data_IF_398318414650
#
_entry.id   IF_398318414650
#
_cell.length_a   1.000
_cell.length_b   1.000
_cell.length_c   1.000
_cell.angle_alpha   90.00
_cell.angle_beta   90.00
_cell.angle_gamma   90.00
#
_symmetry.space_group_name_H-M   'P 1'
#
loop_
_entity.id
_entity.type
_entity.pdbx_description
1 polymer ?
#
# COMPACT_ATOMS: atom_id res chain seq x y z
N UNK A 1 -7.26 -6.96 14.78
CA UNK A 1 -6.07 -7.10 15.13
C UNK A 1 -5.56 -5.91 16.08
N UNK A 2 -5.58 -5.08 16.67
CA UNK A 2 -5.33 -4.24 18.00
C UNK A 2 -6.04 -4.30 18.69
N UNK A 3 -7.33 -4.55 19.03
CA UNK A 3 -8.19 -5.21 19.24
C UNK A 3 -8.32 -6.62 20.11
N UNK A 4 -7.00 -7.19 19.49
CA UNK A 4 -6.43 -8.31 19.96
C UNK A 4 -5.00 -8.04 20.45
N UNK A 5 -4.45 -7.27 20.90
CA UNK A 5 -3.30 -6.76 20.96
C UNK A 5 -2.26 -6.58 20.09
N UNK A 6 -2.11 -6.67 18.69
CA UNK A 6 -1.78 -6.71 17.65
C UNK A 6 -0.93 -5.19 17.11
N UNK A 7 0.54 -5.28 16.68
CA UNK A 7 0.62 -3.83 16.64
C UNK A 7 0.48 -2.84 15.44
N UNK A 8 1.09 -1.98 15.04
CA UNK A 8 0.52 -1.25 14.15
C UNK A 8 1.04 -1.77 12.73
N UNK A 9 1.95 -2.56 12.79
CA UNK A 9 2.44 -3.70 11.65
C UNK A 9 1.71 -4.61 11.92
N UNK A 10 1.30 -4.91 12.27
CA UNK A 10 0.15 -6.76 12.20
C UNK A 10 -1.25 -5.88 11.52
N UNK A 11 -1.69 -4.78 11.95
CA UNK A 11 -2.56 -4.33 11.31
C UNK A 11 -2.21 -4.02 10.18
N UNK A 12 -1.40 -3.30 9.58
CA UNK A 12 -0.90 -2.78 8.30
C UNK A 12 -1.14 -3.83 7.38
N UNK A 13 -0.71 -5.34 7.82
CA UNK A 13 -0.24 -6.43 7.24
C UNK A 13 -1.75 -7.23 7.20
N UNK A 14 -2.52 -6.91 8.32
CA UNK A 14 -3.77 -8.03 7.79
C UNK A 14 -4.75 -6.80 7.00
N UNK A 15 -4.69 -5.75 6.68
CA UNK A 15 -5.31 -4.16 5.95
C UNK A 15 -5.06 -4.56 4.84
N UNK A 16 -3.72 -4.91 4.24
CA UNK A 16 -3.08 -5.30 2.93
C UNK A 16 -3.64 -6.41 2.75
N UNK A 17 -3.69 -7.79 3.02
CA UNK A 17 -4.01 -9.08 2.89
C UNK A 17 -5.63 -8.88 3.01
N UNK A 18 -6.48 -8.25 3.20
CA UNK A 18 -7.90 -7.47 2.99
C UNK A 18 -8.63 -6.66 1.91
N UNK A 19 -7.41 -5.85 1.70
CA UNK A 19 -7.04 -4.89 0.55
C UNK A 19 -6.75 -5.84 -0.60
N UNK A 20 -5.70 -7.15 -0.81
CA UNK A 20 -5.59 -7.77 -1.69
C UNK A 20 -7.16 -8.24 -2.97
N UNK A 21 -7.85 -8.88 -1.95
CA UNK A 21 -9.50 -9.32 -1.63
C UNK A 21 -10.68 -8.55 -2.30
N UNK A 22 -10.08 -7.39 -1.58
CA UNK A 22 -11.39 -6.43 -1.75
C UNK A 22 -10.96 -4.73 -2.44
N UNK A 23 -10.08 -4.65 -3.07
CA UNK A 23 -9.91 -3.77 -3.96
C UNK A 23 -8.36 -4.26 -4.58
N UNK A 24 -8.55 -5.36 -5.18
CA UNK A 24 -7.13 -6.17 -6.08
C UNK A 24 -6.91 -5.09 -6.98
N UNK A 25 -7.30 -4.21 -7.84
CA UNK A 25 -7.10 -3.63 -8.62
C UNK A 25 -5.47 -2.40 -8.09
N UNK A 26 -5.60 -2.34 -6.92
CA UNK A 26 -3.88 -1.19 -6.04
C UNK A 26 -3.57 -2.46 -5.44
N UNK A 27 -4.49 -3.19 -4.73
CA UNK A 27 -3.80 -4.26 -3.59
C UNK A 27 -3.76 -5.60 -4.30
N UNK A 28 -2.35 -5.87 -5.00
CA UNK A 28 -2.82 -7.69 -5.46
C UNK A 28 -1.36 -8.10 -5.12
N UNK A 29 -1.35 -9.38 -4.58
CA UNK A 29 0.06 -10.22 -4.35
C UNK A 29 0.29 -10.51 -5.25
N UNK A 30 0.04 -10.16 -7.01
CA UNK A 30 1.31 -9.83 -7.84
C UNK A 30 1.71 -8.52 -7.89
N UNK A 31 1.56 -7.66 -6.89
CA UNK A 31 2.30 -5.91 -6.79
C UNK A 31 3.17 -6.10 -5.84
N UNK A 32 2.92 -4.94 -5.27
CA UNK A 32 3.94 -4.56 -3.93
C UNK A 32 3.78 -2.90 -3.59
N UNK A 33 4.90 -2.46 -2.77
CA UNK A 33 4.91 -1.22 -2.03
C UNK A 33 6.30 -0.89 -1.33
N UNK A 34 5.70 0.14 -0.45
CA UNK A 34 6.58 0.99 -0.04
C UNK A 34 5.76 1.28 1.26
N UNK A 35 6.66 0.85 2.42
CA UNK A 35 6.15 1.25 3.87
C UNK A 35 7.40 2.08 4.84
N UNK A 36 7.05 2.69 5.75
CA UNK A 36 7.75 3.36 6.85
C UNK A 36 6.90 2.93 7.71
N UNK A 37 7.61 2.34 8.82
CA UNK A 37 7.61 1.84 10.17
C UNK A 37 8.22 2.59 11.45
N UNK A 38 7.60 2.44 12.69
CA UNK A 38 8.17 3.15 13.81
C UNK A 38 7.36 2.02 15.03
N UNK A 39 8.32 1.08 15.74
CA UNK A 39 7.94 0.63 16.98
C UNK A 39 7.70 1.24 18.16
N UNK A 40 6.16 1.21 18.38
CA UNK A 40 6.74 2.11 20.08
C UNK A 40 7.71 1.76 21.31
N UNK A 41 7.82 2.89 21.44
CA UNK A 41 8.28 3.03 22.86
C UNK A 41 10.35 2.98 22.24
N UNK A 42 10.25 2.61 20.73
CA UNK A 42 11.50 2.76 20.21
C UNK A 42 11.67 4.14 19.20
N UNK A 43 13.40 4.82 19.23
CA UNK A 43 13.36 5.63 18.13
C UNK A 43 14.06 5.30 16.77
N UNK A 44 13.89 4.19 16.37
CA UNK A 44 13.94 3.52 15.55
C UNK A 44 13.01 3.55 14.76
N UNK A 45 13.29 4.37 13.23
CA UNK A 45 12.15 4.34 12.09
C UNK A 45 13.14 4.12 11.18
N UNK A 46 11.70 2.81 9.94
CA UNK A 46 12.40 2.35 8.98
C UNK A 46 11.71 2.22 7.83
N UNK A 47 12.37 2.13 6.69
CA UNK A 47 11.42 1.99 5.21
C UNK A 47 11.98 0.83 4.71
N UNK A 48 10.68 0.44 3.82
CA UNK A 48 10.97 -1.02 3.64
C UNK A 48 10.55 -0.70 2.01
N UNK A 49 11.04 -0.96 0.97
CA UNK A 49 10.64 -1.28 -0.52
C UNK A 49 10.45 -2.37 -0.30
N UNK A 50 8.98 -3.08 -1.00
CA UNK A 50 8.79 -4.49 -1.64
C UNK A 50 8.23 -4.24 -2.74
N UNK A 51 8.55 -3.23 -3.79
CA UNK A 51 8.00 -2.96 -5.14
C UNK A 51 8.34 -4.31 -6.18
N UNK A 52 7.42 -4.76 -7.11
CA UNK A 52 7.79 -5.51 -7.37
C UNK A 52 8.82 -5.59 -8.41
N UNK A 53 9.77 -6.61 -8.35
CA UNK A 53 11.43 -6.67 -9.74
C UNK A 53 10.80 -6.77 -10.89
N UNK A 54 11.85 -5.54 -11.54
CA UNK A 54 11.31 -6.05 -13.37
C UNK A 54 12.31 -7.24 -13.49
N UNK A 55 11.37 -8.27 -14.54
CA UNK A 55 12.03 -9.38 -14.96
C UNK A 55 12.64 -9.78 -16.06
N UNK A 56 13.42 -8.93 -17.26
CA UNK A 56 13.62 -9.17 -18.53
C UNK A 56 14.48 -10.27 -19.47
N UNK A 57 13.51 -10.13 -20.39
CA UNK A 57 14.34 -11.47 -21.60
C UNK A 57 14.02 -11.03 -23.03
N UNK A 58 14.82 -10.46 -23.51
CA UNK A 58 14.85 -10.10 -24.92
C UNK A 58 13.94 -8.43 -24.98
N UNK A 59 13.07 -8.07 -25.33
CA UNK A 59 12.28 -6.98 -25.37
C UNK A 59 10.88 -7.19 -24.70
N UNK A 60 10.67 -8.19 -23.61
CA UNK A 60 9.67 -8.65 -23.19
C UNK A 60 9.89 -8.74 -21.94
N UNK A 61 9.26 -8.33 -20.89
CA UNK A 61 9.11 -8.36 -19.66
C UNK A 61 8.01 -8.60 -18.40
N UNK A 62 8.58 -8.84 -17.25
CA UNK A 62 7.34 -9.57 -16.19
C UNK A 62 7.91 -8.63 -14.56
N UNK A 63 6.74 -9.06 -13.89
CA UNK A 63 6.87 -7.92 -12.97
C UNK A 63 6.80 -9.55 -11.89
N UNK A 64 8.00 -9.76 -11.09
CA UNK A 64 8.27 -10.94 -10.12
C UNK A 64 7.28 -9.97 -9.35
N UNK A 65 6.57 -10.62 -8.00
CA UNK A 65 5.91 -10.26 -7.39
C UNK A 65 6.73 -9.70 -5.73
N UNK A 66 6.08 -8.71 -5.13
CA UNK A 66 7.30 -8.33 -3.90
C UNK A 66 6.50 -7.96 -2.75
N UNK A 67 5.15 -8.08 -3.06
CA UNK A 67 4.34 -7.93 -1.70
C UNK A 67 3.92 -9.08 -0.78
N UNK A 68 3.96 -10.20 -1.17
CA UNK A 68 3.80 -11.20 0.42
C UNK A 68 5.18 -11.11 0.96
N UNK A 69 6.45 -10.95 0.27
CA UNK A 69 7.37 -10.65 0.64
C UNK A 69 7.85 -9.71 1.86
N UNK A 70 7.66 -8.70 1.22
CA UNK A 70 7.54 -7.50 2.02
C UNK A 70 6.66 -7.17 3.45
N UNK A 71 5.39 -7.78 3.26
CA UNK A 71 4.49 -8.16 3.95
C UNK A 71 5.27 -9.10 5.66
N UNK A 72 5.30 -10.16 4.84
CA UNK A 72 6.32 -10.90 5.95
C UNK A 72 7.54 -10.34 6.41
N UNK A 73 8.36 -9.87 5.65
CA UNK A 73 9.58 -9.37 6.69
C UNK A 73 9.21 -8.17 7.37
N UNK A 74 7.98 -7.67 7.03
CA UNK A 74 7.30 -6.47 8.54
C UNK A 74 6.95 -7.14 9.42
N UNK A 75 6.12 -8.27 8.84
CA UNK A 75 6.04 -8.83 9.92
C UNK A 75 6.51 -9.61 10.97
N UNK A 76 7.86 -10.27 10.14
CA UNK A 76 8.81 -11.12 11.28
C UNK A 76 9.26 -10.35 12.46
N UNK A 77 9.69 -8.40 11.91
CA UNK A 77 10.55 -7.63 12.44
C UNK A 77 9.63 -6.97 13.63
N UNK A 78 8.46 -6.64 13.13
CA UNK A 78 7.34 -5.52 14.03
C UNK A 78 6.18 -6.44 14.30
N UNK A 79 5.61 -7.61 14.14
CA UNK A 79 4.59 -8.54 14.52
C UNK A 79 4.82 -9.29 15.54
N UNK A 80 3.06 -9.00 16.33
CA UNK A 80 3.57 -9.67 17.85
C UNK A 80 2.44 -10.95 17.20
N UNK A 81 1.12 -11.03 16.36
CA UNK A 81 0.20 -11.74 16.41
C UNK A 81 0.88 -13.12 15.64
N UNK A 82 0.35 -14.40 15.74
CA UNK A 82 0.40 -15.12 14.45
C UNK A 82 0.06 -14.75 13.17
N UNK A 83 1.11 -14.94 12.17
CA UNK A 83 1.03 -15.19 10.80
C UNK A 83 -0.18 -15.47 10.42
N UNK A 84 -0.84 -16.49 10.83
CA UNK A 84 -2.42 -16.98 9.98
C UNK A 84 -3.19 -16.28 10.41
N UNK A 85 -3.03 -15.60 11.62
CA UNK A 85 -4.43 -14.99 12.07
C UNK A 85 -4.57 -13.45 11.51
N UNK A 86 -3.14 -12.99 10.75
CA UNK A 86 -3.74 -11.88 9.68
C UNK A 86 -3.99 -12.49 8.38
N UNK A 87 -3.81 -13.73 7.93
CA UNK A 87 -4.41 -13.92 6.52
C UNK A 87 -5.68 -14.51 6.74
N UNK A 88 -6.22 -15.04 7.51
CA UNK A 88 -7.86 -15.59 7.77
C UNK A 88 -8.27 -15.05 7.11
N UNK A 89 -8.74 -13.72 7.47
CA UNK A 89 -9.41 -12.75 7.33
C UNK A 89 -9.72 -12.83 5.80
N UNK A 90 -8.90 -12.51 5.24
CA UNK A 90 -8.51 -12.03 3.62
C UNK A 90 -9.16 -13.38 2.85
N UNK A 91 -8.87 -14.46 3.78
CA UNK A 91 -8.69 -16.18 2.99
C UNK A 91 -10.09 -16.22 2.92
N UNK A 92 -11.21 -15.69 4.27
CA UNK A 92 -12.67 -15.92 4.43
C UNK A 92 -13.05 -15.08 3.19
N UNK A 93 -13.11 -13.89 3.10
CA UNK A 93 -13.89 -12.83 2.38
C UNK A 93 -13.19 -13.11 0.77
N UNK A 94 -12.39 -13.68 0.45
CA UNK A 94 -12.04 -14.39 -1.03
C UNK A 94 -12.81 -15.48 -1.58
N UNK A 95 -13.12 -16.57 -0.61
CA UNK A 95 -13.94 -17.82 -0.52
C UNK A 95 -15.16 -17.65 0.17
N UNK A 96 -15.81 -16.96 0.94
CA UNK A 96 -17.15 -16.27 0.76
C UNK A 96 -17.84 -15.34 0.14
N UNK A 97 -17.30 -14.67 -0.44
CA UNK A 97 -17.03 -13.28 -1.12
C UNK A 97 -17.55 -12.31 0.13
N UNK A 98 -17.38 -10.84 -0.89
CA UNK A 98 -17.46 -9.76 -0.07
C UNK A 98 -18.29 -8.67 -1.53
N UNK A 99 -18.90 -7.41 -0.93
CA UNK A 99 -19.84 -6.80 -1.46
C UNK A 99 -18.44 -6.19 -2.23
N UNK A 100 -18.45 -5.56 -3.83
CA UNK A 100 -17.61 -4.82 -4.02
C UNK A 100 -17.79 -3.39 -3.58
N UNK A 101 -16.73 -2.95 -3.40
CA UNK A 101 -16.55 -1.35 -2.43
C UNK A 101 -16.89 -0.51 -3.73
N UNK A 102 -17.38 1.02 -3.06
CA UNK A 102 -17.59 2.02 -4.26
C UNK A 102 -16.18 2.80 -4.69
N UNK A 103 -14.89 2.27 -4.02
CA UNK A 103 -13.65 2.53 -4.52
C UNK A 103 -13.18 1.70 -6.06
N UNK A 104 -13.16 0.09 -5.83
CA UNK A 104 -13.06 -0.68 -6.79
C UNK A 104 -14.16 -0.64 -8.08
N UNK A 105 -15.21 -0.62 -7.83
CA UNK A 105 -16.25 -0.20 -8.28
C UNK A 105 -16.18 0.88 -9.97
N UNK A 106 -15.81 1.98 -8.98
CA UNK A 106 -15.52 3.35 -9.61
C UNK A 106 -13.92 2.94 -10.70
N UNK A 107 -12.90 2.59 -10.09
CA UNK A 107 -12.06 2.20 -10.52
C UNK A 107 -11.95 1.62 -12.23
N UNK A 108 -12.71 0.09 -11.59
CA UNK A 108 -13.14 -0.72 -13.23
C UNK A 108 -14.40 0.01 -14.03
N UNK A 109 -15.24 1.05 -13.28
CA UNK A 109 -16.25 1.28 -14.27
C UNK A 109 -15.62 2.72 -15.61
N UNK A 110 -14.65 2.83 -15.36
CA UNK A 110 -13.43 4.10 -16.03
C UNK A 110 -12.86 3.20 -16.94
N UNK A 111 -12.82 1.43 -16.92
CA UNK A 111 -11.76 1.04 -17.53
C UNK A 111 -12.47 0.67 -19.33
N UNK A 112 -11.85 0.77 -20.21
CA UNK A 112 -12.34 0.25 -21.37
C UNK A 112 -11.97 -1.15 -21.67
N UNK A 113 -12.86 -2.16 -22.75
CA UNK A 113 -13.45 -3.25 -22.38
C UNK A 113 -11.63 -3.78 -22.59
N UNK A 114 -11.05 -3.86 -23.53
CA UNK A 114 -9.74 -4.28 -23.40
C UNK A 114 -9.20 -4.51 -22.19
N UNK A 115 -9.14 -3.93 -21.32
CA UNK A 115 -8.83 -3.98 -19.85
C UNK A 115 -9.50 -5.74 -19.29
N UNK A 116 -10.45 -6.11 -19.90
CA UNK A 116 -10.78 -7.37 -19.94
C UNK A 116 -10.95 -8.09 -20.70
N UNK A 117 -9.48 -8.23 -21.59
CA UNK A 117 -9.31 -9.19 -22.64
C UNK A 117 -9.30 -10.44 -21.90
N UNK A 118 -8.60 -10.46 -20.86
CA UNK A 118 -7.80 -11.82 -20.21
C UNK A 118 -9.12 -12.96 -19.54
N UNK A 119 -9.35 -13.96 -20.20
CA UNK A 119 -10.72 -14.28 -19.84
C UNK A 119 -10.89 -14.99 -18.22
N UNK A 120 -9.75 -14.99 -17.58
CA UNK A 120 -9.83 -15.55 -16.36
C UNK A 120 -10.38 -13.91 -15.40
N UNK A 121 -9.68 -12.67 -15.75
CA UNK A 121 -10.03 -11.57 -15.11
C UNK A 121 -11.38 -11.21 -15.58
N UNK A 122 -11.92 -11.39 -16.46
CA UNK A 122 -13.06 -11.17 -17.23
C UNK A 122 -13.66 -11.91 -16.05
N UNK A 123 -13.79 -13.52 -15.76
CA UNK A 123 -14.99 -14.09 -15.23
C UNK A 123 -14.66 -13.78 -14.23
N UNK A 124 -14.24 -12.89 -13.10
CA UNK A 124 -13.80 -12.92 -11.98
C UNK A 124 -14.32 -11.26 -11.26
N UNK A 125 -13.96 -10.53 -12.47
CA UNK A 125 -14.32 -8.93 -12.13
C UNK A 125 -15.44 -8.43 -13.28
N UNK A 126 -15.93 -8.94 -14.51
CA UNK A 126 -17.20 -8.54 -14.92
C UNK A 126 -17.63 -10.03 -15.28
N UNK A 127 -18.21 -10.83 -15.16
CA UNK A 127 -18.59 -12.13 -14.40
C UNK A 127 -19.67 -12.22 -15.98
N UNK A 128 -20.90 -10.95 -16.25
CA UNK A 128 -21.80 -10.82 -17.08
C UNK A 128 -21.51 -9.97 -18.30
N UNK A 129 -19.88 -9.98 -18.58
CA UNK A 129 -19.86 -8.92 -19.67
C UNK A 129 -19.55 -7.47 -18.92
N UNK A 130 -19.69 -7.05 -17.71
CA UNK A 130 -19.71 -5.78 -17.63
C UNK A 130 -19.05 -5.89 -15.97
N UNK A 131 -18.19 -4.91 -15.93
CA UNK A 131 -17.72 -4.79 -14.59
C UNK A 131 -18.75 -4.93 -13.27
N UNK A 132 -18.15 -5.39 -12.06
CA UNK A 132 -19.07 -5.72 -11.17
C UNK A 132 -19.45 -4.42 -10.92
N UNK A 133 -20.73 -4.04 -10.34
CA UNK A 133 -21.11 -3.06 -9.53
C UNK A 133 -20.78 -2.84 -8.13
N UNK A 134 -20.81 -1.88 -7.49
CA UNK A 134 -20.95 -1.54 -6.19
C UNK A 134 -22.15 -2.62 -5.60
N UNK A 135 -21.55 -3.27 -4.39
CA UNK A 135 -22.28 -4.08 -3.65
C UNK A 135 -22.60 -5.51 -4.13
N UNK A 136 -22.18 -5.62 -5.83
CA UNK A 136 -22.42 -7.18 -5.70
C UNK A 136 -21.52 -8.27 -5.36
N UNK A 137 -21.93 -9.10 -5.15
CA UNK A 137 -21.02 -10.12 -4.77
C UNK A 137 -19.63 -10.83 -5.27
N UNK A 138 -18.22 -10.14 -4.83
CA UNK A 138 -17.38 -10.75 -5.78
C UNK A 138 -16.60 -11.94 -4.93
N UNK A 139 -16.76 -12.71 -5.70
CA UNK A 139 -15.66 -14.15 -4.85
C UNK A 139 -14.67 -14.43 -5.69
N UNK A 140 -13.66 -15.20 -4.90
CA UNK A 140 -12.04 -15.16 -5.25
C UNK A 140 -11.84 -16.29 -5.36
N UNK A 141 -12.44 -17.59 -5.42
CA UNK A 141 -12.22 -19.32 -4.73
C UNK A 141 -10.57 -19.57 -5.20
N UNK A 142 -9.86 -19.23 -6.44
CA UNK A 142 -8.06 -19.20 -6.87
C UNK A 142 -7.62 -18.51 -5.50
N UNK A 143 -8.17 -17.48 -5.69
CA UNK A 143 -6.86 -16.49 -4.83
C UNK A 143 -7.34 -16.94 -3.12
N UNK A 144 -8.56 -17.39 -3.09
CA UNK A 144 -8.44 -18.05 -1.87
C UNK A 144 -7.56 -19.13 -1.01
N UNK A 145 -7.69 -19.99 -2.09
CA UNK A 145 -6.88 -21.34 -2.10
C UNK A 145 -5.19 -20.62 -2.16
N UNK A 146 -4.52 -19.74 -2.71
CA UNK A 146 -3.56 -19.01 -3.08
C UNK A 146 -3.28 -18.71 -1.36
N UNK A 147 -4.47 -17.66 -0.82
CA UNK A 147 -4.24 -17.44 0.68
C UNK A 147 -3.80 -18.09 1.23
N UNK A 148 -4.52 -18.93 1.52
CA UNK A 148 -4.60 -20.48 2.27
C UNK A 148 -3.39 -21.20 2.21
N UNK A 149 -2.51 -21.13 0.65
CA UNK A 149 -1.47 -21.67 0.88
C UNK A 149 0.01 -20.95 1.67
N UNK A 150 -0.42 -19.69 0.92
CA UNK A 150 0.99 -18.92 1.98
C UNK A 150 0.65 -18.50 3.63
N UNK A 151 -0.93 -18.68 4.02
CA UNK A 151 -1.07 -18.40 5.63
C UNK A 151 -0.76 -19.93 6.18
N UNK A 152 -0.60 -21.03 5.40
CA UNK A 152 -0.32 -22.90 6.34
C UNK A 152 1.53 -22.87 6.01
N UNK A 153 1.81 -22.55 5.06
CA UNK A 153 2.91 -22.69 4.69
C UNK A 153 3.72 -21.84 4.77
N UNK A 154 3.29 -20.34 4.75
CA UNK A 154 4.29 -19.34 4.96
C UNK A 154 4.46 -18.48 3.55
N UNK A 155 5.41 -17.49 3.66
CA UNK A 155 5.88 -16.76 2.39
C UNK A 155 6.90 -17.87 1.14
N UNK A 156 7.44 -18.83 2.20
CA UNK A 156 8.38 -19.51 1.72
C UNK A 156 7.34 -20.34 0.39
N UNK A 157 6.18 -20.67 0.62
CA UNK A 157 5.48 -21.52 -0.84
C UNK A 157 5.46 -20.19 -1.75
N UNK A 158 5.28 -19.54 -1.75
CA UNK A 158 5.19 -18.32 -2.39
C UNK A 158 6.42 -17.94 -3.13
N UNK A 159 7.49 -17.74 -2.80
CA UNK A 159 8.78 -17.57 -3.22
C UNK A 159 9.45 -18.80 -3.93
N UNK A 160 9.85 -19.78 -3.71
CA UNK A 160 10.58 -21.11 -3.38
C UNK A 160 9.90 -22.57 -3.54
N UNK A 161 8.33 -22.78 -3.04
CA UNK A 161 7.53 -23.93 -3.39
C UNK A 161 7.02 -23.81 -4.77
N UNK A 162 6.18 -25.01 -4.90
CA UNK A 162 5.27 -25.77 -5.85
C UNK A 162 4.82 -24.18 -6.60
N UNK A 163 4.13 -23.59 -5.43
CA UNK A 163 3.25 -21.76 -6.32
C UNK A 163 4.69 -21.22 -6.74
N UNK A 164 5.95 -20.93 -6.24
CA UNK A 164 6.47 -20.29 -6.91
C UNK A 164 6.72 -20.91 -8.25
N UNK A 165 7.33 -21.86 -8.62
CA UNK A 165 7.61 -22.65 -10.09
C UNK A 165 6.14 -22.54 -11.02
N UNK A 166 4.64 -22.53 -10.38
CA UNK A 166 3.63 -22.28 -11.06
C UNK A 166 3.56 -20.71 -11.62
N UNK A 167 3.42 -20.10 -10.48
CA UNK A 167 3.33 -18.65 -10.86
C UNK A 167 4.56 -18.46 -11.98
N UNK A 168 5.57 -18.40 -11.75
CA UNK A 168 6.99 -18.04 -12.78
C UNK A 168 6.75 -19.11 -14.34
N UNK A 169 6.17 -19.76 -14.29
CA UNK A 169 5.48 -20.48 -15.50
C UNK A 169 4.96 -20.04 -16.38
N UNK A 170 3.71 -19.53 -15.12
CA UNK A 170 2.62 -18.84 -16.15
C UNK A 170 2.64 -17.16 -16.33
N UNK A 171 3.54 -16.53 -15.76
CA UNK A 171 4.05 -15.25 -15.84
C UNK A 171 4.73 -15.79 -17.33
N UNK A 172 5.81 -16.02 -17.01
CA UNK A 172 6.29 -16.50 -18.99
C UNK A 172 5.54 -16.86 -19.92
N UNK A 173 4.50 -17.87 -19.92
CA UNK A 173 3.50 -17.97 -20.73
C UNK A 173 2.52 -16.53 -20.95
N UNK A 174 2.10 -16.10 -20.21
CA UNK A 174 1.88 -14.97 -20.47
C UNK A 174 2.51 -13.48 -21.26
N UNK A 175 3.87 -13.39 -21.04
CA UNK A 175 4.48 -12.54 -21.34
C UNK A 175 5.58 -13.55 -22.94
N UNK A 176 5.70 -14.68 -22.98
CA UNK A 176 5.92 -15.34 -24.19
C UNK A 176 7.63 -15.57 -23.85
N UNK A 177 8.08 -15.84 -22.23
CA UNK A 177 9.45 -15.97 -22.10
C UNK A 177 9.35 -16.98 -21.31
N UNK A 178 10.96 -17.58 -20.80
CA UNK A 178 11.06 -18.38 -19.74
C UNK A 178 11.61 -17.59 -18.14
N UNK A 179 10.49 -17.29 -17.54
CA UNK A 179 10.64 -17.10 -15.90
C UNK A 179 11.47 -18.14 -14.81
N UNK A 180 12.55 -18.11 -14.68
CA UNK A 180 12.90 -19.13 -13.90
C UNK A 180 12.53 -18.89 -12.46
N UNK A 181 12.10 -20.02 -11.77
CA UNK A 181 11.83 -19.62 -10.42
C UNK A 181 12.58 -19.12 -9.56
N UNK A 182 14.49 -19.04 -9.57
CA UNK A 182 14.92 -18.88 -9.56
C UNK A 182 14.99 -17.30 -9.30
N UNK A 183 14.08 -16.83 -10.18
CA UNK A 183 14.10 -15.02 -10.51
C UNK A 183 13.22 -14.67 -9.03
N UNK A 184 12.28 -15.73 -8.65
CA UNK A 184 10.86 -15.62 -7.14
C UNK A 184 11.90 -15.52 -6.28
N UNK A 185 13.03 -16.68 -5.93
CA UNK A 185 13.73 -17.38 -4.85
C UNK A 185 14.92 -15.95 -4.60
N UNK A 186 15.76 -15.28 -5.57
CA UNK A 186 15.93 -14.18 -5.46
C UNK A 186 15.51 -12.78 -5.21
N UNK A 187 14.36 -12.71 -5.36
CA UNK A 187 13.42 -11.45 -4.77
C UNK A 187 13.66 -11.27 -3.53
N UNK A 188 14.33 -9.65 -2.74
CA UNK A 188 14.46 -9.61 -1.44
C UNK A 188 13.64 -7.74 -1.37
N UNK A 189 12.94 -8.03 -0.13
CA UNK A 189 12.55 -6.53 -0.07
C UNK A 189 13.75 -5.47 0.46
N UNK A 190 13.71 -4.57 0.51
CA UNK A 190 15.19 -3.64 0.65
C UNK A 190 14.77 -2.91 1.86
N UNK A 191 15.52 -3.19 3.07
CA UNK A 191 15.20 -2.09 4.20
C UNK A 191 16.12 -0.49 3.88
N UNK A 192 15.92 0.10 4.49
CA UNK A 192 16.49 1.71 4.21
C UNK A 192 16.00 2.13 5.38
N UNK A 193 17.43 2.56 5.83
CA UNK A 193 17.51 4.32 6.42
C UNK A 193 16.48 5.02 5.74
N UNK A 194 15.51 5.98 6.49
CA UNK A 194 14.30 7.03 6.09
C UNK A 194 15.30 8.57 6.07
N UNK A 195 14.48 8.97 5.06
CA UNK A 195 15.19 10.51 5.42
C UNK A 195 14.10 11.62 5.81
N UNK A 196 15.11 12.40 6.48
CA UNK A 196 14.99 12.88 7.75
C UNK A 196 14.24 14.14 7.48
N UNK A 197 13.73 14.89 7.91
CA UNK A 197 13.09 16.24 8.21
C UNK A 197 12.99 16.31 9.54
N UNK A 198 13.47 17.68 10.06
CA UNK A 198 13.50 17.98 11.56
C UNK A 198 11.69 19.01 11.83
N UNK A 199 10.75 18.85 12.52
CA UNK A 199 9.68 19.92 12.92
C UNK A 199 9.58 20.19 13.69
N UNK A 200 10.15 21.31 14.30
CA UNK A 200 10.23 21.44 15.89
C UNK A 200 10.90 20.32 16.80
N UNK A 201 10.66 19.70 17.83
CA UNK A 201 11.17 18.60 18.34
C UNK A 201 10.51 17.47 17.48
N UNK A 202 9.69 17.25 16.69
CA UNK A 202 9.53 16.29 16.25
C UNK A 202 10.50 16.07 14.83
N UNK A 203 10.48 14.20 14.20
CA UNK A 203 11.06 14.23 13.02
C UNK A 203 10.38 13.18 12.27
N UNK A 204 10.22 14.33 11.00
CA UNK A 204 9.49 13.29 10.04
C UNK A 204 10.54 12.54 9.36
N UNK A 205 9.71 11.44 8.96
CA UNK A 205 10.56 10.15 8.07
C UNK A 205 9.48 9.48 6.94
N UNK A 206 10.65 10.03 6.20
CA UNK A 206 10.45 10.03 4.72
C UNK A 206 10.67 8.70 4.57
N UNK A 207 10.34 7.76 3.12
CA UNK A 207 11.29 6.39 2.41
C UNK A 207 13.12 6.96 1.86
N UNK A 208 13.81 6.73 2.12
CA UNK A 208 15.52 7.09 1.94
C UNK A 208 15.27 6.62 0.14
N UNK A 209 16.17 7.46 -0.11
CA UNK A 209 16.93 7.74 -1.47
C UNK A 209 16.00 8.67 -2.26
N UNK A 210 16.46 8.64 -3.01
CA UNK A 210 16.41 9.69 -4.15
C UNK A 210 14.68 10.44 -4.42
N UNK A 211 13.61 9.30 -3.95
CA UNK A 211 12.25 9.87 -3.90
C UNK A 211 11.69 10.77 -2.99
N UNK A 212 12.14 9.82 -1.70
CA UNK A 212 12.22 10.54 -0.27
C UNK A 212 12.76 11.80 -0.14
N UNK A 213 14.51 12.07 -0.38
CA UNK A 213 14.94 13.40 -0.74
C UNK A 213 14.09 14.14 -1.37
N UNK A 214 13.91 13.91 -2.36
CA UNK A 214 12.88 15.29 -3.51
C UNK A 214 11.59 15.17 -2.87
N UNK A 215 11.21 14.39 -1.73
CA UNK A 215 9.69 14.90 -0.97
C UNK A 215 10.13 15.48 0.12
N UNK A 216 11.07 15.16 0.73
CA UNK A 216 11.40 16.36 1.95
C UNK A 216 11.90 17.36 1.70
N UNK A 217 12.57 18.15 0.25
CA UNK A 217 12.58 19.31 -0.12
C UNK A 217 11.56 19.81 -0.62
N UNK A 218 10.12 19.01 -1.15
CA UNK A 218 9.34 19.30 -1.52
C UNK A 218 8.35 20.13 -0.56
N UNK A 219 8.62 19.02 1.06
CA UNK A 219 7.94 19.23 2.20
C UNK A 219 8.26 20.30 2.76
N UNK A 220 9.80 20.98 2.90
CA UNK A 220 10.52 21.79 3.48
C UNK A 220 9.87 23.13 2.97
N UNK A 221 9.91 23.30 1.15
CA UNK A 221 9.41 24.32 0.28
C UNK A 221 7.87 24.79 0.66
N UNK A 222 7.19 23.90 0.82
CA UNK A 222 5.76 23.96 1.53
C UNK A 222 5.71 24.92 3.06
N UNK A 223 6.46 23.70 4.18
CA UNK A 223 6.62 24.70 4.88
C UNK A 223 6.93 25.99 4.95
N UNK A 224 8.03 26.21 4.57
CA UNK A 224 8.57 27.63 4.22
C UNK A 224 8.09 28.78 3.64
N UNK A 225 7.36 28.25 2.79
CA UNK A 225 6.32 28.74 1.71
C UNK A 225 7.22 29.52 0.66
N UNK A 226 8.33 28.57 0.22
CA UNK A 226 9.14 28.84 -0.71
C UNK A 226 8.56 28.08 -2.45
N UNK A 227 9.50 28.35 -3.73
CA UNK A 227 9.12 27.95 -4.96
C UNK A 227 9.51 26.06 -4.21
N UNK A 228 8.68 25.83 -4.93
CA UNK A 228 8.41 24.24 -5.50
C UNK A 228 9.43 23.62 -6.29
N UNK A 229 10.73 22.58 -5.84
CA UNK A 229 11.29 21.95 -6.65
C UNK A 229 10.63 22.16 -8.46
N UNK A 230 11.53 21.91 -8.86
CA UNK A 230 11.69 21.63 -10.18
C UNK A 230 11.43 20.36 -10.92
N UNK A 231 11.56 19.35 -9.89
CA UNK A 231 11.80 17.98 -10.10
C UNK A 231 10.74 17.51 -9.79
N UNK A 232 9.91 18.51 -9.14
CA UNK A 232 8.38 17.38 -8.75
C UNK A 232 7.57 16.56 -9.76
N UNK A 233 7.40 15.46 -8.57
CA UNK A 233 6.62 14.08 -9.42
C UNK A 233 5.82 14.51 -10.54
N UNK A 234 5.64 13.53 -11.67
CA UNK A 234 4.83 13.83 -12.54
C UNK A 234 3.77 12.45 -12.94
N UNK A 235 3.95 11.76 -12.79
CA UNK A 235 3.35 10.28 -13.53
C UNK A 235 2.79 9.86 -12.26
N UNK A 236 1.46 10.22 -12.34
CA UNK A 236 0.19 10.01 -11.57
C UNK A 236 -0.36 7.83 -11.99
N UNK A 237 -0.65 7.31 -11.35
CA UNK A 237 -1.32 5.80 -11.12
C UNK A 237 -1.92 5.26 -10.28
N UNK A 238 -2.61 4.22 -10.51
CA UNK A 238 -3.67 3.48 -9.10
C UNK A 238 -2.29 3.14 -8.22
N UNK A 239 -3.00 3.24 -6.67
CA UNK A 239 -2.59 2.83 -5.74
C UNK A 239 -3.06 3.23 -4.49
N UNK A 240 -2.99 2.11 -3.34
CA UNK A 240 -3.54 2.37 -2.46
C UNK A 240 -2.49 2.93 -1.12
N UNK A 241 -3.56 4.08 -0.24
CA UNK A 241 -2.69 3.99 0.84
C UNK A 241 -3.29 3.97 2.08
N UNK A 242 -2.43 2.92 3.16
CA UNK A 242 -3.44 2.98 4.79
C UNK A 242 -2.04 3.33 5.93
N UNK A 243 -2.50 3.40 6.88
CA UNK A 243 -1.85 4.05 8.12
C UNK A 243 -2.33 3.37 9.38
N UNK A 244 -1.80 2.76 10.01
CA UNK A 244 -1.90 2.62 11.35
C UNK A 244 -1.05 2.76 12.47
N UNK A 245 -1.67 3.06 13.92
CA UNK A 245 -0.61 3.16 14.65
C UNK A 245 -1.41 2.32 16.28
N UNK A 246 -1.09 1.89 17.29
CA UNK A 246 -1.11 1.23 17.95
C UNK A 246 -0.85 1.86 19.71
N UNK A 247 -1.29 1.38 20.45
CA UNK A 247 -1.31 1.90 22.02
C UNK A 247 0.26 1.93 22.32
N UNK A 248 0.90 1.40 22.13
CA UNK A 248 2.65 1.72 22.64
C UNK A 248 3.01 2.50 21.80
N UNK A 249 2.61 3.32 20.91
CA UNK A 249 3.33 4.59 20.14
C UNK A 249 3.83 4.04 19.03
N UNK A 250 3.59 2.82 18.61
CA UNK A 250 4.09 2.28 17.25
C UNK A 250 3.31 2.70 16.17
N UNK A 251 3.90 3.13 14.87
CA UNK A 251 3.20 3.53 13.58
C UNK A 251 4.15 2.99 12.41
N UNK A 252 2.66 2.48 11.65
CA UNK A 252 2.82 1.79 10.02
C UNK A 252 2.23 3.31 8.88
N UNK A 253 2.95 3.35 8.10
CA UNK A 253 2.14 4.13 6.94
C UNK A 253 2.39 2.79 5.35
N UNK A 254 1.97 2.58 4.50
CA UNK A 254 2.26 1.61 3.60
C UNK A 254 1.28 2.48 2.33
N UNK A 255 1.72 2.37 1.14
CA UNK A 255 1.80 2.68 -0.13
C UNK A 255 1.72 1.47 -0.96
N UNK A 256 0.85 0.78 -1.64
CA UNK A 256 0.98 -0.19 -2.69
C UNK A 256 0.02 -0.31 -4.02
N UNK A 257 0.91 -0.53 -4.94
CA UNK A 257 0.17 -0.70 -6.37
C UNK A 257 0.47 -1.70 -7.16
N UNK A 258 0.34 -2.13 -8.14
CA UNK A 258 0.13 -3.38 -8.84
C UNK A 258 0.57 -2.47 -10.69
N UNK A 259 1.28 -1.26 -9.96
CA UNK A 259 1.71 -0.72 -11.32
C UNK A 259 0.68 0.22 -12.77
N UNK A 260 -0.42 0.05 -11.98
CA UNK A 260 -1.40 0.20 -13.06
C UNK A 260 -2.80 -0.05 -12.50
N UNK A 261 -4.22 0.98 -13.60
CA UNK A 261 -5.44 1.38 -12.89
C UNK A 261 -5.80 -0.74 -12.22
N UNK A 262 -5.52 -1.77 -12.81
CA UNK A 262 -6.19 -2.94 -12.46
C UNK A 262 -4.49 -4.04 -12.53
N UNK A 263 -3.79 -2.88 -12.48
CA UNK A 263 -2.33 -4.03 -13.00
C UNK A 263 -2.24 -4.36 -14.36
N UNK A 264 -1.87 -5.17 -14.19
CA UNK A 264 -1.55 -5.92 -16.42
C UNK A 264 -2.87 -6.09 -16.89
N UNK A 265 -4.32 -6.03 -16.00
CA UNK A 265 -5.44 -6.95 -16.17
C UNK A 265 -5.18 -8.21 -16.42
N UNK A 266 -4.97 -8.81 -16.21
CA UNK A 266 -4.64 -10.38 -16.03
C UNK A 266 -4.49 -11.12 -14.54
N UNK A 267 -5.05 -12.25 -14.83
CA UNK A 267 -4.73 -13.25 -13.83
C UNK A 267 -3.81 -13.99 -14.12
N UNK A 268 -2.51 -14.43 -12.91
CA UNK A 268 -1.71 -15.32 -13.42
C UNK A 268 -2.25 -16.93 -13.26
N UNK A 269 -2.15 -17.34 -14.29
CA UNK A 269 -2.61 -18.81 -14.33
C UNK A 269 -4.00 -18.77 -13.73
N UNK A 270 -3.90 -20.23 -12.65
CA UNK A 270 -5.11 -19.99 -12.47
C UNK A 270 -4.93 -19.67 -10.40
N UNK A 271 -3.85 -18.41 -10.43
CA UNK A 271 -3.60 -18.03 -9.21
C UNK A 271 -4.88 -17.26 -8.43
N UNK A 272 -5.48 -16.93 -8.70
CA UNK A 272 -6.40 -15.47 -8.53
C UNK A 272 -6.10 -14.41 -8.38
N UNK A 273 -4.26 -14.00 -8.75
CA UNK A 273 -3.65 -13.24 -8.47
C UNK A 273 -3.68 -12.26 -9.75
N UNK A 274 -4.07 -10.88 -9.74
CA UNK A 274 -3.92 -10.04 -10.75
C UNK A 274 -2.52 -9.40 -10.63
N UNK A 275 -1.70 -9.84 -11.99
CA UNK A 275 -0.45 -9.50 -12.00
C UNK A 275 0.17 -8.05 -12.11
N UNK A 276 1.07 -7.46 -11.60
CA UNK A 276 1.40 -6.36 -12.02
C UNK A 276 1.65 -5.76 -13.70
N UNK A 277 1.97 -4.54 -13.99
CA UNK A 277 2.24 -4.21 -15.66
C UNK A 277 3.31 -3.69 -14.69
N UNK A 278 4.40 -3.47 -16.11
CA UNK A 278 5.97 -3.11 -16.03
C UNK A 278 5.19 -1.26 -15.60
N UNK A 279 6.47 -0.79 -14.96
CA UNK A 279 6.36 0.38 -14.15
C UNK A 279 6.51 1.40 -15.38
N UNK A 280 5.39 2.39 -15.37
CA UNK A 280 5.77 3.66 -16.16
C UNK A 280 7.00 4.83 -15.71
N UNK A 281 8.21 4.82 -16.61
CA UNK A 281 9.20 5.42 -15.75
C UNK A 281 9.60 4.90 -14.65
N UNK A 282 10.22 6.36 -13.77
CA UNK A 282 10.38 6.11 -12.49
C UNK A 282 9.58 6.64 -11.87
N UNK A 283 8.06 6.12 -12.10
CA UNK A 283 6.77 6.37 -11.16
C UNK A 283 6.88 5.83 -9.33
N UNK A 284 6.86 6.31 -8.24
CA UNK A 284 6.72 6.14 -7.14
C UNK A 284 5.14 5.94 -7.01
N UNK A 285 5.12 4.96 -5.94
CA UNK A 285 3.16 4.50 -5.83
C UNK A 285 2.51 5.51 -5.09
N UNK A 286 3.30 6.26 -4.49
CA UNK A 286 2.72 7.15 -3.03
C UNK A 286 3.56 7.76 -2.44
N UNK A 287 3.58 8.67 -1.18
CA UNK A 287 4.26 8.08 0.07
C UNK A 287 3.81 8.13 1.62
N UNK A 288 4.22 7.59 1.98
CA UNK A 288 4.12 7.17 3.14
C UNK A 288 4.86 8.13 4.08
N UNK A 289 5.19 8.19 4.93
CA UNK A 289 5.73 9.06 6.06
C UNK A 289 5.10 8.75 7.29
N UNK A 290 6.08 8.79 8.69
CA UNK A 290 5.96 8.69 10.25
C UNK A 290 6.29 10.37 10.76
N UNK A 291 5.79 11.11 11.63
CA UNK A 291 6.14 11.72 12.11
C UNK A 291 6.86 11.03 13.77
N UNK A 292 7.66 11.68 14.32
CA UNK A 292 7.87 10.59 15.52
C UNK A 292 8.55 12.09 16.81
N UNK A 293 8.24 11.51 17.83
CA UNK A 293 8.82 12.73 18.85
C UNK A 293 9.79 11.69 19.58
N UNK A 294 10.98 12.42 18.95
CA UNK A 294 12.20 11.35 19.47
C UNK A 294 12.35 11.52 20.92
N UNK A 295 12.04 11.96 21.54
CA UNK A 295 12.27 12.69 23.26
C UNK A 295 11.52 11.69 23.87
N UNK A 296 9.78 11.54 23.27
CA UNK A 296 8.89 10.47 23.67
C UNK A 296 8.92 9.27 23.21
N UNK A 297 9.88 8.76 22.42
CA UNK A 297 9.90 7.37 21.40
C UNK A 297 8.00 6.91 21.18
N UNK A 298 7.80 8.07 20.62
CA UNK A 298 5.45 8.34 20.27
C UNK A 298 5.69 8.99 19.03
N UNK A 299 4.75 8.23 18.07
CA UNK A 299 4.56 8.71 16.74
C UNK A 299 3.72 9.97 17.47
N UNK A 300 3.43 10.65 16.62
CA UNK A 300 2.34 12.05 16.35
C UNK A 300 1.88 12.43 15.01
N UNK A 301 2.18 11.76 13.99
CA UNK A 301 1.74 11.54 12.84
C UNK A 301 2.09 10.65 11.92
N UNK A 302 0.86 10.29 11.23
CA UNK A 302 1.27 8.79 10.39
C UNK A 302 0.28 9.22 8.90
N UNK A 303 0.85 9.10 7.68
CA UNK A 303 0.52 9.79 7.12
C UNK A 303 0.99 8.76 5.52
N UNK A 304 -0.18 8.41 4.67
CA UNK A 304 -0.11 7.88 3.22
C UNK A 304 -0.58 8.60 2.00
N UNK A 305 0.17 8.84 1.14
CA UNK A 305 -0.90 9.78 -0.24
C UNK A 305 -0.51 8.87 -1.27
N UNK A 306 -1.52 8.26 -1.76
CA UNK A 306 -1.58 7.55 -2.41
C UNK A 306 -2.16 7.86 -4.28
N UNK A 307 -1.80 7.16 -5.05
CA UNK A 307 -1.76 7.77 -6.70
C UNK A 307 -0.89 8.67 -7.59
N UNK A 308 0.44 7.97 -6.95
CA UNK A 308 1.38 8.03 -8.06
C UNK A 308 1.41 10.08 -7.31
N UNK A 309 2.27 11.14 -8.53
CA UNK A 309 2.46 12.06 -8.01
C UNK A 309 1.52 12.74 -7.19
N UNK A 310 0.43 13.05 -8.10
CA UNK A 310 -1.05 13.26 -7.35
C UNK A 310 -1.33 13.61 -5.91
N UNK A 311 -0.63 11.92 -5.72
CA UNK A 311 -1.00 11.25 -4.14
C UNK A 311 -0.06 11.81 -3.24
N UNK A 312 1.80 11.93 -3.50
CA UNK A 312 2.52 12.42 -3.65
C UNK A 312 2.07 13.86 -3.10
N UNK A 313 2.04 15.08 -4.01
CA UNK A 313 1.62 16.17 -3.49
C UNK A 313 0.62 16.54 -2.63
N UNK A 314 -0.63 15.86 -2.52
CA UNK A 314 -1.39 15.77 -1.76
C UNK A 314 -1.21 15.38 -0.90
N UNK A 315 -0.27 14.50 -0.01
CA UNK A 315 0.02 14.24 1.15
C UNK A 315 1.04 15.13 1.84
N UNK A 316 1.82 15.73 0.67
CA UNK A 316 3.08 16.96 1.47
C UNK A 316 2.30 18.22 1.67
N UNK A 317 1.08 18.58 0.97
CA UNK A 317 0.56 20.10 0.83
C UNK A 317 -0.68 19.63 2.34
N UNK A 318 -1.04 18.33 2.78
CA UNK A 318 -1.92 18.24 3.43
C UNK A 318 -1.02 18.06 5.26
N UNK A 319 0.44 17.62 5.00
CA UNK A 319 1.03 17.38 6.19
C UNK A 319 1.76 18.49 6.94
N UNK A 320 2.37 19.15 5.89
CA UNK A 320 3.41 20.18 5.88
C UNK A 320 2.60 21.42 7.17
N UNK A 321 1.09 21.46 6.31
CA UNK A 321 0.70 22.56 7.90
C UNK A 321 0.12 22.05 9.27
N UNK A 322 -0.18 20.32 9.09
CA UNK A 322 -1.03 19.68 9.84
C UNK A 322 0.23 19.36 10.92
N UNK A 323 1.15 19.04 10.61
CA UNK A 323 2.32 18.04 11.27
C UNK A 323 3.28 19.62 11.99
N UNK A 324 2.97 20.84 10.80
CA UNK A 324 3.48 21.91 11.56
C UNK A 324 2.78 23.16 12.42
N UNK A 325 1.95 22.13 12.93
CA UNK A 325 0.81 22.43 14.84
C UNK A 325 -0.58 23.48 14.17
N UNK A 326 -0.82 23.15 13.07
CA UNK A 326 -2.37 23.36 12.25
C UNK A 326 -3.02 21.82 12.60
N UNK A 327 -4.29 22.04 13.70
CA UNK A 327 -5.02 20.89 13.89
C UNK A 327 -6.15 20.95 13.18
N UNK A 328 -6.63 21.97 12.30
CA UNK A 328 -7.78 21.88 11.40
C UNK A 328 -7.47 20.90 9.93
N UNK A 329 -7.51 19.54 10.75
CA UNK A 329 -7.33 18.55 9.35
C UNK A 329 -8.32 18.42 8.21
N UNK A 330 -9.29 18.24 8.67
CA UNK A 330 -10.38 18.27 7.60
C UNK A 330 -10.80 19.56 6.34
N UNK A 331 -10.45 20.44 7.67
CA UNK A 331 -10.41 21.98 6.49
C UNK A 331 -9.42 21.41 5.71
N UNK A 332 -8.28 21.72 6.27
CA UNK A 332 -6.75 21.25 4.93
C UNK A 332 -7.38 20.24 4.14
N UNK A 333 -7.80 19.34 4.41
CA UNK A 333 -8.05 17.99 3.25
C UNK A 333 -8.86 18.28 2.29
N UNK A 334 -10.12 19.53 2.81
CA UNK A 334 -11.31 19.61 2.15
C UNK A 334 -11.01 21.05 0.92
N UNK A 335 -10.17 21.48 2.02
CA UNK A 335 -9.53 22.52 0.82
C UNK A 335 -8.19 22.69 -0.45
N UNK A 336 -7.67 20.97 -0.42
CA UNK A 336 -7.09 20.75 -0.93
C UNK A 336 -7.55 20.82 -2.44
N UNK A 337 -7.32 21.18 -3.80
CA UNK A 337 -7.27 20.79 -5.06
C UNK A 337 -7.57 18.97 -5.08
N UNK A 338 -9.11 19.00 -6.16
CA UNK A 338 -8.96 17.71 -6.54
C UNK A 338 -8.39 17.48 -7.78
N UNK A 339 -7.55 17.37 -8.17
CA UNK A 339 -6.70 17.18 -9.59
C UNK A 339 -7.20 15.95 -10.15
N UNK A 340 -7.70 16.41 -11.14
CA UNK A 340 -8.23 15.75 -12.52
C UNK A 340 -7.60 14.23 -12.78
N UNK A 341 -8.15 12.88 -12.98
CA UNK A 341 -7.46 12.14 -13.72
C UNK A 341 -7.15 11.00 -12.17
N UNK A 342 -6.37 10.41 -12.19
CA UNK A 342 -5.78 9.37 -10.99
C UNK A 342 -5.86 10.46 -9.66
N UNK A 343 -6.76 10.87 -9.33
CA UNK A 343 -6.77 12.20 -8.23
C UNK A 343 -6.18 11.29 -6.82
N UNK A 344 -5.22 12.23 -6.26
CA UNK A 344 -4.42 11.47 -5.44
C UNK A 344 -5.40 11.43 -4.09
N UNK A 345 -4.84 10.61 -3.07
CA UNK A 345 -5.57 9.92 -1.82
C UNK A 345 -4.71 10.05 -1.19
N UNK A 346 -5.53 10.58 0.49
CA UNK A 346 -4.36 10.50 1.89
C UNK A 346 -5.09 9.99 2.84
N UNK A 347 -4.72 9.02 3.53
CA UNK A 347 -5.06 8.57 4.72
C UNK A 347 -4.17 9.20 5.52
N UNK A 348 -4.49 10.02 6.62
CA UNK A 348 -3.86 10.42 8.08
C UNK A 348 -4.59 9.87 9.12
N UNK A 349 -3.08 10.01 10.58
CA UNK A 349 -3.44 10.28 11.58
C UNK A 349 -2.71 10.88 12.27
N UNK A 350 -3.25 11.72 12.96
CA UNK A 350 -2.28 13.31 13.58
C UNK A 350 -3.35 13.05 15.68
N UNK A 351 -1.92 13.14 15.89
CA UNK A 351 -1.61 13.01 17.57
C UNK A 351 -0.74 14.00 18.25
N UNK A 352 -1.43 15.54 18.36
CA UNK A 352 -0.60 16.51 18.60
C UNK A 352 0.14 16.03 20.41
N UNK A 353 -0.34 15.27 21.04
CA UNK A 353 -0.05 14.77 22.38
C UNK A 353 1.07 13.77 22.45
N UNK A 354 0.88 12.52 20.91
CA UNK A 354 1.23 11.64 21.06
C UNK A 354 0.29 10.41 21.10
N UNK A 355 0.18 9.10 20.28
CA UNK A 355 -0.09 7.97 20.28
C UNK A 355 -0.71 7.82 21.36
N UNK A 356 0.72 7.09 22.04
CA UNK A 356 0.71 6.88 24.02
C UNK A 356 0.22 7.77 24.76
N UNK A 357 0.61 8.68 24.47
CA UNK A 357 0.46 9.82 25.52
C UNK A 357 -0.64 10.30 25.84
N UNK A 358 -1.24 10.69 24.38
CA UNK A 358 -2.27 11.32 24.49
C UNK A 358 -3.24 11.14 23.33
N UNK A 359 -4.10 9.72 23.63
CA UNK A 359 -4.81 9.14 22.32
C UNK A 359 -5.80 10.00 21.84
N UNK A 360 -6.73 10.45 22.87
CA UNK A 360 -7.73 11.60 23.42
C UNK A 360 -7.56 13.00 22.03
N UNK A 361 -6.18 12.99 21.80
CA UNK A 361 -5.68 14.11 20.76
C UNK A 361 -6.00 13.58 19.41
N UNK A 362 -5.76 12.57 19.10
CA UNK A 362 -5.55 11.73 18.01
C UNK A 362 -6.70 12.08 17.63
N UNK A 363 -6.66 12.88 15.52
CA UNK A 363 -7.53 12.31 14.56
C UNK A 363 -7.18 11.71 13.53
N UNK A 364 -8.31 10.92 13.15
CA UNK A 364 -8.33 10.10 12.04
C UNK A 364 -8.99 10.58 10.89
N UNK A 365 -8.29 10.90 9.77
CA UNK A 365 -8.93 11.12 8.14
C UNK A 365 -8.79 10.21 7.46
N UNK A 366 -9.67 9.98 6.95
CA UNK A 366 -9.57 9.43 5.45
C UNK A 366 -9.91 10.78 4.54
N UNK A 367 -9.13 10.75 2.80
CA UNK A 367 -9.23 11.87 2.26
C UNK A 367 -10.89 12.11 1.78
N UNK A 368 -11.74 13.43 1.99
CA UNK A 368 -13.29 13.22 1.66
C UNK A 368 -13.39 13.28 0.09
N UNK A 369 -12.18 13.31 -0.89
CA UNK A 369 -12.59 12.77 -2.31
C UNK A 369 -12.50 11.61 -2.46
N UNK A 370 -12.05 10.90 -1.22
CA UNK A 370 -11.74 9.03 -1.73
C UNK A 370 -13.47 8.19 -1.20
N UNK A 371 -12.87 6.95 -1.23
CA UNK A 371 -13.57 6.42 -0.44
C UNK A 371 -12.71 5.06 0.69
N UNK A 372 -12.09 5.84 1.05
CA UNK A 372 -10.95 5.73 2.47
C UNK A 372 -12.28 5.25 3.75
N UNK A 373 -11.63 4.58 4.57
CA UNK A 373 -12.74 4.37 6.14
C UNK A 373 -11.15 4.49 6.74
N UNK A 374 -11.47 5.50 8.04
CA UNK A 374 -10.73 5.99 9.45
C UNK A 374 -11.57 5.68 10.23
N UNK A 375 -11.25 4.87 11.04
CA UNK A 375 -11.46 3.95 12.60
C UNK A 375 -10.33 4.23 13.53
N UNK A 376 -11.10 4.08 15.16
CA UNK A 376 -10.14 3.93 15.68
C UNK A 376 -10.75 2.55 16.58
N UNK A 377 -10.36 1.23 16.95
CA UNK A 377 -10.36 1.03 18.21
C UNK A 377 -10.92 1.81 19.59
N UNK A 378 -11.92 1.27 19.70
CA UNK A 378 -12.59 1.32 21.14
C UNK A 378 -11.71 0.94 22.43
N UNK A 379 -11.68 2.36 22.93
CA UNK A 379 -10.01 1.80 24.63
C UNK A 379 -11.07 1.28 25.15
#
# INVERSE_FOLDING_TARGET
>A
VLSAGGTAVDAAVATYFAMAVTYPGAATLGGGGICVVSRGGDDAVEAIDFRPALFVQGNRAVMIPGAVRGMFALHARYGRLKWEALLLPAERLARFGNPVSRAFARQTAGLPDAAFADPAFRRIFAPRGKPLAEGEMLRQEELSATLAGIRLRGPGEFYAGDLAATLARELGDMAGITVPTDAFRAYRPTWTKTEIVNVGNDELHLPGGPDGERAAAIWRALSDKTPLPADAPQVSFDSAGFVATDRAGGAAACVVSANGTVGAGRIIGHSGIVAAAPPRGDAFPGLPMVMLNRAQQDARGVAAGSGGAAGIMRVLRATAPTFGGDSALDRILSALPVEGGAAGRVNIIYCPEGVRRGPASCRFQADPGGHGLATSAAL
#
